data_IF_143458337696
#
_entry.id   IF_143458337696
#
_cell.length_a   1.000
_cell.length_b   1.000
_cell.length_c   1.000
_cell.angle_alpha   90.00
_cell.angle_beta   90.00
_cell.angle_gamma   90.00
#
_symmetry.space_group_name_H-M   'P 1'
#
loop_
_entity.id
_entity.type
_entity.pdbx_description
1 polymer ?
#
# COMPACT_ATOMS: atom_id res chain seq x y z
N UNK A 1 32.20 24.18 75.27
CA UNK A 1 32.03 25.81 75.09
C UNK A 1 32.20 25.80 74.01
N UNK A 2 30.68 26.09 73.41
CA UNK A 2 30.58 27.42 73.14
C UNK A 2 31.74 28.26 72.92
N UNK A 3 31.48 29.67 71.55
CA UNK A 3 32.02 29.81 70.39
C UNK A 3 32.13 31.35 70.53
N UNK A 4 32.77 31.45 69.23
CA UNK A 4 32.68 32.78 68.47
C UNK A 4 33.80 32.76 66.81
N UNK A 5 33.34 32.94 65.86
CA UNK A 5 33.07 33.91 65.21
C UNK A 5 34.59 34.05 64.16
N UNK A 6 34.19 34.26 62.63
CA UNK A 6 33.47 34.75 61.89
C UNK A 6 34.28 34.68 60.39
N UNK A 7 33.74 34.58 59.52
CA UNK A 7 33.70 35.26 57.54
C UNK A 7 34.49 35.16 56.96
N UNK A 8 34.42 34.07 55.78
CA UNK A 8 33.85 34.90 54.82
C UNK A 8 33.68 33.84 53.82
N UNK A 9 32.63 34.37 52.27
CA UNK A 9 32.74 33.86 51.24
C UNK A 9 32.96 32.84 50.80
N UNK A 10 31.99 32.20 49.56
CA UNK A 10 32.09 31.31 48.55
C UNK A 10 32.15 30.02 48.02
N UNK A 11 31.39 29.38 47.34
CA UNK A 11 31.16 28.83 45.54
C UNK A 11 31.00 27.92 46.23
N UNK A 12 30.17 26.92 45.56
CA UNK A 12 29.71 25.84 45.02
C UNK A 12 30.67 24.29 44.60
N UNK A 13 29.80 23.08 44.97
CA UNK A 13 30.07 22.45 43.86
C UNK A 13 29.33 20.91 44.17
N UNK A 14 28.24 20.76 44.31
CA UNK A 14 26.75 19.31 44.56
C UNK A 14 27.29 18.51 43.06
N UNK A 15 28.33 17.37 42.72
CA UNK A 15 28.50 16.10 41.90
C UNK A 15 26.66 15.90 41.78
N UNK A 16 25.99 15.56 40.96
CA UNK A 16 24.94 14.99 40.59
C UNK A 16 25.77 13.47 39.77
N UNK A 17 25.67 12.59 40.54
CA UNK A 17 26.00 10.95 40.13
C UNK A 17 24.94 10.61 38.87
N UNK A 18 25.53 10.16 37.60
CA UNK A 18 24.25 10.42 36.33
C UNK A 18 24.24 8.82 36.39
N UNK A 19 23.17 7.93 37.05
CA UNK A 19 22.76 6.48 37.14
C UNK A 19 22.32 6.70 35.33
N UNK A 20 22.40 5.37 34.51
CA UNK A 20 22.29 5.13 33.36
C UNK A 20 20.47 4.66 33.68
N UNK A 21 19.90 5.58 32.68
CA UNK A 21 18.37 5.26 32.38
C UNK A 21 18.02 3.31 32.08
N UNK A 22 17.27 2.89 32.96
CA UNK A 22 16.60 1.61 32.93
C UNK A 22 15.84 1.44 31.63
N UNK A 23 16.10 0.92 30.45
CA UNK A 23 15.62 0.50 29.62
C UNK A 23 14.36 -0.30 29.69
N UNK A 24 13.11 0.17 29.07
CA UNK A 24 11.46 -0.72 29.63
C UNK A 24 10.96 0.18 30.07
N UNK A 25 10.57 1.40 29.57
CA UNK A 25 8.84 1.94 29.81
C UNK A 25 8.42 2.50 28.37
N UNK A 26 7.50 1.82 27.89
CA UNK A 26 6.66 2.17 26.71
C UNK A 26 6.19 3.99 27.49
N UNK A 27 6.17 4.72 26.47
CA UNK A 27 5.32 6.21 26.53
C UNK A 27 5.91 7.19 26.51
N UNK A 28 6.53 7.81 25.73
CA UNK A 28 7.42 9.20 25.92
C UNK A 28 7.96 9.85 24.24
N UNK A 29 7.13 10.44 23.74
CA UNK A 29 7.72 11.21 22.41
C UNK A 29 7.98 12.40 22.86
N UNK A 30 9.83 11.92 22.83
CA UNK A 30 10.52 13.19 22.61
C UNK A 30 10.77 13.44 21.12
N UNK A 31 9.93 14.50 20.99
CA UNK A 31 9.72 15.71 19.34
C UNK A 31 11.18 15.90 19.58
N UNK A 32 12.44 15.34 18.85
CA UNK A 32 14.01 16.48 18.41
C UNK A 32 13.34 17.17 18.20
N UNK A 33 13.50 18.63 18.21
CA UNK A 33 12.86 19.59 17.52
C UNK A 33 12.76 20.02 16.21
N UNK A 34 11.96 20.17 15.56
CA UNK A 34 12.01 20.40 14.41
C UNK A 34 12.60 21.54 14.15
N UNK A 35 13.63 22.14 13.66
CA UNK A 35 14.82 22.92 13.30
C UNK A 35 14.08 23.59 11.74
N UNK A 36 13.93 24.93 11.57
CA UNK A 36 13.66 25.55 10.38
C UNK A 36 14.64 25.69 9.64
N UNK A 37 15.42 24.99 9.33
CA UNK A 37 16.66 24.53 8.78
C UNK A 37 16.70 25.44 7.54
N UNK A 38 17.48 26.49 7.37
CA UNK A 38 17.44 27.53 6.54
C UNK A 38 17.56 27.04 5.04
N UNK A 39 17.66 26.99 4.19
CA UNK A 39 17.65 26.51 3.01
C UNK A 39 19.21 27.26 2.43
N UNK A 40 20.10 26.58 2.00
CA UNK A 40 21.32 27.17 1.80
C UNK A 40 21.04 27.20 0.33
N UNK A 41 20.32 28.32 -0.26
CA UNK A 41 20.17 28.02 -1.48
C UNK A 41 18.97 27.50 -2.67
N UNK A 42 18.22 27.79 -2.31
CA UNK A 42 16.95 28.50 -3.31
C UNK A 42 15.32 28.94 -1.97
N UNK A 43 15.51 30.37 -2.17
CA UNK A 43 14.38 31.38 -1.61
C UNK A 43 12.91 30.74 -2.18
N UNK A 44 12.48 29.42 -1.10
CA UNK A 44 10.75 29.58 -1.42
C UNK A 44 9.57 29.78 -0.02
N UNK A 45 9.68 31.14 -1.06
CA UNK A 45 9.17 32.39 -0.07
C UNK A 45 7.97 31.99 0.44
N UNK A 46 7.65 32.39 1.83
CA UNK A 46 5.70 32.18 2.45
C UNK A 46 4.73 31.96 1.72
N UNK A 47 4.64 31.95 0.68
CA UNK A 47 3.70 31.69 -0.35
C UNK A 47 3.20 30.26 -0.29
N UNK A 48 1.83 29.68 -0.89
CA UNK A 48 1.45 28.36 -1.33
C UNK A 48 2.19 27.88 -1.93
N UNK A 49 2.81 26.88 -1.60
CA UNK A 49 3.56 26.13 -2.41
C UNK A 49 2.86 25.45 -3.74
N UNK A 50 2.79 25.41 -4.52
CA UNK A 50 2.16 24.87 -6.25
C UNK A 50 3.21 23.26 -6.47
N UNK A 51 3.15 21.87 -6.29
CA UNK A 51 3.46 21.02 -6.24
C UNK A 51 3.81 20.60 -7.79
N UNK A 52 2.68 21.25 -8.53
CA UNK A 52 3.01 21.05 -10.54
C UNK A 52 4.52 22.08 -10.54
N UNK A 53 4.63 22.72 -9.95
CA UNK A 53 5.94 23.38 -10.63
C UNK A 53 7.31 23.34 -9.90
N UNK A 54 6.98 22.40 -8.84
CA UNK A 54 8.56 22.09 -8.20
C UNK A 54 8.80 21.03 -8.14
N UNK A 55 10.20 20.46 -8.37
CA UNK A 55 10.22 19.36 -8.08
C UNK A 55 10.12 18.18 -7.00
N UNK A 56 9.66 16.94 -7.04
CA UNK A 56 9.55 16.67 -6.10
C UNK A 56 10.77 16.04 -5.09
N UNK A 57 11.87 16.13 -5.64
CA UNK A 57 12.97 15.79 -4.81
C UNK A 57 13.44 17.64 -4.01
N UNK A 58 12.69 18.34 -4.20
CA UNK A 58 12.86 19.48 -3.41
C UNK A 58 11.49 19.63 -2.17
N UNK A 59 10.87 18.71 -2.40
CA UNK A 59 9.76 18.44 -1.32
C UNK A 59 9.70 17.41 -0.69
N UNK A 60 10.14 16.32 -0.82
CA UNK A 60 10.25 15.15 0.08
C UNK A 60 11.16 14.66 -0.50
N UNK A 61 12.00 14.11 1.27
CA UNK A 61 13.06 12.65 1.01
C UNK A 61 12.42 11.94 0.04
N UNK A 62 13.07 11.42 -0.47
CA UNK A 62 12.95 9.59 -0.90
C UNK A 62 14.01 8.65 -1.04
N UNK A 63 13.96 7.16 -0.17
CA UNK A 63 14.97 6.21 -0.24
C UNK A 63 14.50 5.08 -0.14
N UNK A 64 14.74 4.12 -0.66
CA UNK A 64 14.87 2.76 -0.46
C UNK A 64 15.20 1.49 0.97
N UNK A 65 14.22 1.06 1.50
CA UNK A 65 14.83 -0.03 2.53
C UNK A 65 14.33 -1.43 2.07
N UNK A 66 15.39 -2.31 2.67
CA UNK A 66 15.07 -3.64 2.20
C UNK A 66 13.54 -3.90 2.97
N UNK A 67 13.48 -5.13 2.73
CA UNK A 67 12.34 -5.46 3.21
C UNK A 67 12.11 -6.02 5.19
N UNK A 68 13.84 -6.57 5.22
CA UNK A 68 13.85 -6.89 6.66
C UNK A 68 14.17 -6.19 7.53
N UNK A 69 13.82 -4.49 7.05
CA UNK A 69 14.27 -3.47 7.94
C UNK A 69 12.87 -2.73 8.37
N UNK A 70 13.06 -2.75 9.39
CA UNK A 70 11.30 -1.51 9.75
C UNK A 70 11.76 -0.06 9.63
N UNK A 71 10.44 0.66 8.92
CA UNK A 71 10.55 1.84 8.88
C UNK A 71 9.42 2.91 10.15
N UNK A 72 10.18 3.46 11.15
CA UNK A 72 9.71 4.09 12.08
C UNK A 72 9.19 5.48 11.42
N UNK A 73 8.11 6.17 11.99
CA UNK A 73 7.70 7.56 11.45
C UNK A 73 8.79 8.72 12.16
N UNK A 74 9.88 8.20 12.30
CA UNK A 74 11.34 9.07 13.06
C UNK A 74 12.77 8.44 12.15
N UNK A 75 12.07 7.38 11.58
CA UNK A 75 13.46 7.22 10.43
C UNK A 75 13.79 8.46 9.63
N UNK A 76 15.52 8.33 9.44
CA UNK A 76 16.19 9.84 8.79
C UNK A 76 16.12 9.36 7.54
N UNK A 77 16.16 10.20 6.63
CA UNK A 77 16.60 10.50 5.27
C UNK A 77 17.49 9.99 5.03
N UNK A 78 17.77 9.06 3.93
CA UNK A 78 18.81 8.24 3.52
C UNK A 78 19.12 9.16 1.86
N UNK A 79 20.44 8.86 0.91
CA UNK A 79 19.94 8.98 -0.36
C UNK A 79 19.61 7.51 -0.90
N UNK A 80 18.36 8.26 -2.13
CA UNK A 80 18.05 7.16 -2.88
C UNK A 80 19.44 6.17 -3.75
N UNK A 81 19.21 5.17 -3.53
CA UNK A 81 19.78 4.20 -4.09
C UNK A 81 18.92 2.90 -5.46
N UNK A 82 19.64 2.87 -6.20
CA UNK A 82 19.01 1.95 -7.20
C UNK A 82 18.60 0.83 -6.13
N UNK A 83 17.28 0.38 -6.96
CA UNK A 83 17.22 -1.38 -6.10
C UNK A 83 17.08 -2.62 -6.97
N UNK A 84 18.11 -3.65 -6.63
CA UNK A 84 18.22 -4.39 -7.29
C UNK A 84 18.02 -5.67 -6.57
N UNK A 85 16.78 -6.70 -7.44
CA UNK A 85 16.25 -7.85 -6.93
C UNK A 85 16.45 -9.18 -7.53
N UNK A 86 16.51 -10.10 -7.02
CA UNK A 86 16.78 -11.58 -7.28
C UNK A 86 15.80 -12.40 -6.91
N UNK A 87 14.89 -12.68 -7.96
CA UNK A 87 14.40 -13.95 -7.59
C UNK A 87 13.94 -15.15 -8.89
N UNK A 88 13.51 -16.11 -8.28
CA UNK A 88 13.31 -17.17 -8.67
C UNK A 88 11.71 -17.46 -9.65
N UNK A 89 11.55 -17.57 -10.77
CA UNK A 89 10.41 -18.12 -11.05
C UNK A 89 9.33 -18.94 -10.46
N UNK A 90 7.77 -18.23 -10.56
CA UNK A 90 7.29 -18.10 -9.07
C UNK A 90 7.90 -17.77 -7.41
N UNK A 91 8.32 -16.93 -7.73
CA UNK A 91 9.04 -15.88 -6.59
C UNK A 91 8.56 -14.69 -5.93
N UNK A 92 8.21 -14.36 -4.38
CA UNK A 92 7.99 -13.08 -4.49
C UNK A 92 8.90 -12.11 -3.78
N UNK A 93 9.38 -11.31 -4.19
CA UNK A 93 10.44 -10.45 -3.70
C UNK A 93 9.62 -9.01 -3.07
N UNK A 94 10.80 -8.33 -1.99
CA UNK A 94 9.66 -7.04 -1.80
C UNK A 94 11.26 -6.11 -1.23
N UNK A 95 10.96 -4.56 -1.29
CA UNK A 95 10.97 -3.70 -0.49
C UNK A 95 10.30 -2.89 -0.02
N UNK A 96 10.69 -1.49 0.50
CA UNK A 96 10.28 -0.44 1.02
C UNK A 96 10.70 0.60 0.28
N UNK A 97 9.44 1.86 0.05
CA UNK A 97 10.09 2.71 -0.40
C UNK A 97 9.76 4.05 0.87
N UNK A 98 10.48 4.47 1.55
CA UNK A 98 10.19 5.61 2.53
C UNK A 98 10.51 7.36 2.48
N UNK A 99 9.39 7.58 2.52
CA UNK A 99 9.00 9.07 2.20
C UNK A 99 8.75 9.95 3.54
N UNK A 100 9.66 11.32 3.67
CA UNK A 100 9.42 12.17 4.33
C UNK A 100 9.51 13.66 3.52
N UNK A 101 8.37 14.60 4.24
CA UNK A 101 8.54 15.56 3.71
C UNK A 101 9.78 16.63 4.27
N UNK A 102 10.21 17.45 3.23
CA UNK A 102 11.24 18.48 3.27
C UNK A 102 10.30 19.95 4.06
N UNK A 103 9.29 19.95 3.22
CA UNK A 103 8.31 20.87 3.62
C UNK A 103 6.69 20.76 3.56
N UNK A 104 5.65 21.23 3.93
CA UNK A 104 4.52 21.45 3.89
C UNK A 104 4.03 22.20 2.26
N UNK A 105 3.32 21.39 1.79
CA UNK A 105 2.45 21.79 0.71
C UNK A 105 0.81 22.19 0.19
N UNK A 106 0.06 21.03 1.38
CA UNK A 106 -0.82 21.27 1.55
C UNK A 106 -0.95 22.17 2.70
N UNK A 107 -2.41 22.81 2.72
CA UNK A 107 -2.66 23.19 3.72
C UNK A 107 -4.14 22.44 5.09
N UNK A 108 -4.30 21.28 5.22
CA UNK A 108 -5.26 20.41 5.48
C UNK A 108 -4.36 19.64 6.96
N UNK A 109 -3.23 20.36 7.58
CA UNK A 109 -3.05 19.59 8.62
C UNK A 109 -1.88 18.38 8.07
N UNK A 110 -2.40 17.81 7.17
CA UNK A 110 -0.78 17.04 6.07
C UNK A 110 0.01 17.45 5.55
N UNK A 111 1.28 17.16 5.80
CA UNK A 111 2.27 17.85 5.12
C UNK A 111 2.06 17.86 3.48
N UNK A 112 1.49 17.00 3.00
CA UNK A 112 1.22 17.17 1.18
C UNK A 112 0.58 14.99 1.05
N UNK A 113 -0.15 15.32 -0.57
CA UNK A 113 -0.19 14.29 -0.62
C UNK A 113 0.67 13.71 -2.30
N UNK A 114 1.20 12.38 -2.21
CA UNK A 114 1.93 11.72 -3.48
C UNK A 114 1.48 10.74 -3.52
N UNK A 115 1.90 11.06 -4.97
CA UNK A 115 1.09 9.84 -6.38
C UNK A 115 2.40 9.12 -6.80
N UNK A 116 2.77 7.71 -6.68
CA UNK A 116 3.29 6.66 -6.84
C UNK A 116 2.94 5.97 -8.23
N UNK A 117 3.28 6.11 -9.16
CA UNK A 117 3.29 5.50 -10.37
C UNK A 117 4.56 4.28 -10.49
N UNK A 118 4.44 3.32 -11.28
CA UNK A 118 5.18 1.92 -11.67
C UNK A 118 5.07 1.92 -12.92
N UNK A 119 6.43 1.70 -13.87
CA UNK A 119 6.36 1.26 -15.01
C UNK A 119 6.02 -0.57 -14.73
N UNK A 120 5.62 -0.92 -16.05
CA UNK A 120 6.14 -2.38 -16.37
C UNK A 120 7.43 -2.32 -16.18
N UNK A 121 8.31 -3.97 -15.54
CA UNK A 121 9.65 -4.07 -15.85
C UNK A 121 9.61 -5.36 -16.95
N UNK A 122 10.55 -4.54 -17.54
CA UNK A 122 10.65 -5.14 -19.22
C UNK A 122 11.69 -5.50 -19.29
N UNK A 123 11.90 -6.84 -19.99
CA UNK A 123 13.41 -7.08 -20.58
C UNK A 123 13.98 -7.25 -22.08
N UNK A 124 15.00 -6.81 -22.15
CA UNK A 124 15.95 -6.83 -23.74
C UNK A 124 15.03 -7.40 -24.55
N UNK A 125 14.43 -8.74 -24.35
CA UNK A 125 13.42 -9.54 -25.37
C UNK A 125 11.96 -9.07 -25.48
N UNK A 126 11.57 -7.92 -24.78
CA UNK A 126 10.32 -7.79 -24.40
C UNK A 126 9.43 -8.35 -24.11
N UNK A 127 9.84 -9.44 -22.79
CA UNK A 127 8.62 -9.78 -22.12
C UNK A 127 8.47 -8.98 -20.82
N UNK A 128 7.29 -9.08 -20.30
CA UNK A 128 7.12 -8.01 -19.16
C UNK A 128 6.99 -8.86 -17.81
N UNK A 129 6.52 -7.69 -16.94
CA UNK A 129 5.88 -8.15 -15.76
C UNK A 129 4.95 -6.96 -15.19
N UNK A 130 3.54 -7.07 -15.35
CA UNK A 130 2.58 -5.52 -15.81
C UNK A 130 2.80 -5.32 -14.17
N UNK A 131 2.25 -3.98 -14.11
CA UNK A 131 2.00 -3.13 -12.77
C UNK A 131 0.10 -3.80 -12.83
N UNK A 132 0.12 -3.54 -11.28
CA UNK A 132 -1.39 -4.08 -10.57
C UNK A 132 -1.34 -5.85 -10.96
N UNK A 133 -0.84 -6.57 -11.85
CA UNK A 133 -0.60 -7.95 -11.54
C UNK A 133 0.80 -8.67 -11.30
N UNK A 134 2.03 -8.34 -11.34
CA UNK A 134 2.77 -8.68 -10.68
C UNK A 134 3.67 -7.73 -9.71
N UNK A 135 3.38 -6.30 -10.03
CA UNK A 135 4.15 -5.22 -9.29
C UNK A 135 2.88 -4.78 -8.38
N UNK A 136 2.75 -4.49 -6.95
CA UNK A 136 1.81 -4.35 -5.80
C UNK A 136 2.27 -3.54 -5.29
N UNK A 137 1.66 -2.16 -4.85
CA UNK A 137 1.89 -0.84 -3.68
C UNK A 137 1.33 -1.43 -2.82
N UNK A 138 1.59 -1.27 -1.59
CA UNK A 138 0.62 -1.23 -0.26
C UNK A 138 1.47 0.33 0.77
N UNK A 139 0.71 0.94 1.37
CA UNK A 139 0.70 1.71 2.56
C UNK A 139 1.54 0.75 4.12
N UNK A 140 2.56 1.24 4.34
CA UNK A 140 3.13 0.60 5.50
C UNK A 140 2.35 1.48 6.57
N UNK A 141 1.06 1.12 7.93
CA UNK A 141 0.77 1.57 8.37
C UNK A 141 0.86 1.14 9.99
N UNK A 142 1.43 2.13 10.99
CA UNK A 142 1.41 1.80 12.31
C UNK A 142 0.71 0.97 13.08
N UNK A 143 0.56 0.12 13.43
CA UNK A 143 -0.43 -0.62 14.54
C UNK A 143 -0.02 -0.33 16.11
N UNK A 144 -0.19 0.37 16.53
CA UNK A 144 0.49 0.13 18.30
C UNK A 144 1.63 1.23 18.02
N UNK A 145 2.00 1.83 17.26
CA UNK A 145 3.12 2.48 17.09
C UNK A 145 4.41 1.63 16.40
N UNK A 146 4.13 -0.21 15.93
CA UNK A 146 4.62 -0.91 14.97
C UNK A 146 4.85 -0.88 13.61
N UNK A 147 5.72 -0.17 12.37
CA UNK A 147 4.86 -0.15 11.32
C UNK A 147 4.56 -2.03 10.82
N UNK A 148 3.40 -2.67 10.84
CA UNK A 148 2.97 -3.87 10.91
C UNK A 148 2.02 -3.82 9.41
N UNK A 149 0.77 -3.45 9.58
CA UNK A 149 -0.06 -3.14 8.81
C UNK A 149 0.30 -2.85 7.47
N UNK A 150 0.42 -3.39 6.07
CA UNK A 150 0.21 -3.38 4.68
C UNK A 150 -1.43 -3.22 4.44
N UNK A 151 -1.62 -2.44 4.26
CA UNK A 151 -2.87 -1.70 3.33
C UNK A 151 -2.77 -0.85 1.55
N UNK A 152 -3.67 -1.91 0.76
CA UNK A 152 -3.10 -1.86 0.09
C UNK A 152 -3.77 -0.18 -0.79
N UNK A 153 -2.40 0.03 -1.87
CA UNK A 153 -2.87 1.73 -2.59
C UNK A 153 -3.90 0.90 -3.40
N UNK A 154 -4.40 2.29 -3.64
CA UNK A 154 -5.66 1.66 -4.61
C UNK A 154 -5.17 1.90 -6.54
N UNK A 155 -4.80 0.95 -7.53
CA UNK A 155 -4.62 1.13 -8.35
C UNK A 155 -5.10 2.23 -8.87
N UNK A 156 -6.22 2.59 -9.03
CA UNK A 156 -7.02 3.48 -9.46
C UNK A 156 -6.90 4.97 -9.33
N UNK A 157 -6.47 5.22 -7.96
CA UNK A 157 -5.97 6.03 -7.52
C UNK A 157 -4.58 6.25 -6.36
N UNK A 158 -3.41 6.15 -7.17
CA UNK A 158 -2.04 5.34 -6.39
C UNK A 158 -1.41 6.68 -5.56
N UNK A 159 -2.41 7.52 -4.10
CA UNK A 159 -1.87 8.93 -3.70
C UNK A 159 -1.88 7.90 -2.14
N UNK A 160 -1.11 8.56 -1.30
CA UNK A 160 -0.74 8.61 0.25
C UNK A 160 -0.03 9.93 0.49
N UNK A 161 -1.26 10.43 1.49
CA UNK A 161 -1.27 11.22 2.37
C UNK A 161 -0.22 11.33 3.41
N UNK A 162 0.99 12.25 3.53
CA UNK A 162 1.97 12.19 4.74
C UNK A 162 2.01 13.62 5.56
N UNK A 163 2.83 12.94 6.95
CA UNK A 163 2.22 14.04 8.11
C UNK A 163 3.31 14.95 7.76
N UNK A 164 3.16 15.75 8.32
CA UNK A 164 4.66 16.73 8.42
C UNK A 164 6.27 16.14 10.00
N UNK A 165 7.04 15.80 9.49
CA UNK A 165 7.77 15.82 10.07
C UNK A 165 7.57 14.22 10.11
N UNK A 166 6.91 13.53 9.89
CA UNK A 166 7.09 12.02 9.72
C UNK A 166 7.57 11.33 8.79
N UNK A 167 7.87 9.62 8.16
CA UNK A 167 8.40 9.16 7.76
C UNK A 167 6.96 8.26 7.33
N UNK A 168 6.33 8.22 6.27
CA UNK A 168 5.53 7.25 5.50
C UNK A 168 6.25 6.07 4.71
N UNK A 169 6.21 4.75 4.74
CA UNK A 169 6.52 3.86 3.91
C UNK A 169 5.29 3.07 3.13
N UNK A 170 6.25 2.60 2.11
CA UNK A 170 5.56 2.06 1.07
C UNK A 170 6.01 0.79 0.56
N UNK A 171 5.59 -0.19 1.02
CA UNK A 171 5.54 -1.93 0.92
C UNK A 171 5.83 -1.64 -0.79
N UNK A 172 6.60 -2.47 -1.37
CA UNK A 172 6.54 -2.74 -3.05
C UNK A 172 6.69 -3.91 -2.89
N UNK A 173 5.88 -4.98 -3.71
CA UNK A 173 5.94 -6.65 -3.81
C UNK A 173 5.82 -6.81 -5.32
N UNK A 174 6.99 -7.70 -5.72
CA UNK A 174 7.33 -8.26 -7.10
C UNK A 174 6.90 -9.95 -7.02
N UNK A 175 5.67 -9.72 -7.88
CA UNK A 175 5.36 -11.41 -7.89
C UNK A 175 6.42 -12.17 -9.10
N UNK A 176 6.98 -12.87 -9.16
CA UNK A 176 7.14 -13.09 -10.39
C UNK A 176 6.70 -14.53 -10.92
N UNK A 177 5.95 -14.77 -12.86
CA UNK A 177 5.30 -15.88 -12.47
C UNK A 177 5.75 -17.06 -12.77
N UNK A 178 5.03 -18.11 -12.24
CA UNK A 178 5.83 -19.65 -12.70
C UNK A 178 6.32 -19.73 -14.04
N UNK A 179 5.61 -18.88 -15.22
CA UNK A 179 6.26 -18.96 -16.45
C UNK A 179 6.78 -18.32 -17.12
N UNK A 180 7.40 -17.17 -16.13
CA UNK A 180 8.52 -16.04 -16.25
C UNK A 180 9.58 -16.27 -16.94
N UNK A 181 9.85 -15.77 -18.07
CA UNK A 181 11.28 -16.19 -18.71
C UNK A 181 11.90 -15.40 -18.01
N UNK A 182 13.52 -16.61 -18.11
CA UNK A 182 14.41 -15.81 -17.09
C UNK A 182 15.32 -14.53 -17.73
N UNK A 183 15.92 -13.43 -16.79
CA UNK A 183 16.83 -12.43 -17.20
C UNK A 183 16.25 -11.40 -16.39
N UNK A 184 16.89 -10.25 -16.95
CA UNK A 184 17.23 -8.89 -16.46
C UNK A 184 15.75 -8.13 -16.65
N UNK A 185 15.05 -7.62 -15.85
CA UNK A 185 14.04 -7.14 -16.34
C UNK A 185 14.27 -5.58 -15.61
N UNK A 186 13.78 -4.70 -16.21
CA UNK A 186 14.14 -3.04 -15.39
C UNK A 186 12.54 -2.18 -15.79
N UNK A 187 12.80 -1.25 -14.79
CA UNK A 187 11.46 0.07 -14.98
C UNK A 187 12.17 1.00 -13.69
N UNK A 188 11.20 1.91 -13.89
CA UNK A 188 11.03 3.13 -12.83
C UNK A 188 9.70 3.42 -12.25
N UNK A 189 9.93 3.65 -10.83
CA UNK A 189 8.81 4.21 -9.55
C UNK A 189 8.73 5.89 -9.92
N UNK A 190 8.10 6.22 -10.16
CA UNK A 190 7.96 7.51 -10.24
C UNK A 190 6.94 8.18 -8.98
N UNK A 191 7.73 9.10 -7.98
CA UNK A 191 7.07 9.78 -7.08
C UNK A 191 7.20 10.76 -7.24
N UNK A 192 5.99 11.57 -7.13
CA UNK A 192 5.14 12.64 -7.50
C UNK A 192 5.04 13.57 -6.19
N UNK A 193 5.27 14.32 -5.67
CA UNK A 193 3.82 15.59 -5.34
C UNK A 193 3.15 15.89 -6.13
N UNK A 194 1.69 15.93 -5.25
CA UNK A 194 0.35 16.60 -6.08
C UNK A 194 -0.52 17.16 -4.85
N UNK A 195 -0.66 18.21 -5.77
CA UNK A 195 -1.41 19.08 -5.17
C UNK A 195 -2.78 18.69 -4.22
N UNK A 196 -2.99 18.84 -3.14
CA UNK A 196 -4.00 17.88 -2.55
C UNK A 196 -5.37 18.96 -2.85
N UNK A 197 -6.28 18.25 -3.74
CA UNK A 197 -7.20 19.38 -4.16
C UNK A 197 -8.29 19.34 -3.08
N UNK A 198 -8.53 20.25 -2.51
CA UNK A 198 -9.36 20.71 -1.39
C UNK A 198 -11.08 20.94 -1.77
N UNK A 199 -11.47 19.37 -1.27
CA UNK A 199 -12.85 18.75 -1.69
C UNK A 199 -12.91 18.80 -2.79
N UNK A 200 -12.42 18.12 -3.99
CA UNK A 200 -13.05 17.17 -5.02
C UNK A 200 -13.53 15.95 -3.82
N UNK A 201 -14.52 15.41 -3.62
CA UNK A 201 -15.41 14.38 -3.96
C UNK A 201 -14.70 14.67 -5.08
N UNK A 202 -14.44 13.71 -5.73
CA UNK A 202 -14.88 12.98 -7.11
C UNK A 202 -16.38 12.95 -7.37
N UNK A 203 -17.05 14.04 -7.49
CA UNK A 203 -18.00 14.26 -8.02
C UNK A 203 -18.86 12.77 -7.94
N UNK A 204 -18.99 11.91 -6.77
CA UNK A 204 -19.25 10.83 -6.20
C UNK A 204 -20.86 10.29 -7.03
N UNK A 205 -21.18 10.07 -8.14
CA UNK A 205 -21.91 10.19 -8.79
C UNK A 205 -23.27 9.87 -8.15
N UNK A 206 -23.78 11.11 -7.93
CA UNK A 206 -25.21 11.39 -6.80
C UNK A 206 -25.94 9.98 -6.68
N UNK A 207 -26.25 9.62 -5.68
CA UNK A 207 -26.48 8.50 -5.05
C UNK A 207 -27.74 7.97 -5.55
N UNK A 208 -28.62 8.70 -6.51
CA UNK A 208 -29.73 7.90 -7.63
C UNK A 208 -28.88 7.38 -9.09
N UNK A 209 -27.70 8.17 -9.49
CA UNK A 209 -27.24 7.68 -10.29
C UNK A 209 -26.62 6.80 -10.14
N UNK A 210 -25.83 6.42 -9.09
CA UNK A 210 -24.96 4.97 -8.48
C UNK A 210 -26.36 4.17 -8.43
N UNK A 211 -27.63 4.27 -7.93
CA UNK A 211 -28.32 2.71 -8.05
C UNK A 211 -28.82 2.98 -9.29
N UNK A 212 -28.81 3.43 -9.83
CA UNK A 212 -29.40 3.43 -11.35
C UNK A 212 -28.59 3.20 -12.33
N UNK A 213 -26.95 3.14 -12.45
CA UNK A 213 -26.35 2.17 -12.79
C UNK A 213 -26.08 0.29 -12.50
N UNK A 214 -26.26 0.76 -11.04
CA UNK A 214 -26.10 -0.43 -10.65
C UNK A 214 -27.44 -1.35 -11.17
N UNK A 215 -28.25 -1.33 -11.04
CA UNK A 215 -29.78 -1.28 -11.70
C UNK A 215 -29.49 -1.87 -13.04
N UNK A 216 -29.02 -1.17 -14.00
CA UNK A 216 -29.05 -1.25 -15.24
C UNK A 216 -27.81 -2.22 -15.73
N UNK A 217 -26.23 -2.39 -14.84
CA UNK A 217 -25.58 -3.34 -14.62
C UNK A 217 -26.13 -4.91 -14.09
N UNK A 218 -26.78 -4.56 -13.37
CA UNK A 218 -27.73 -5.59 -12.75
C UNK A 218 -28.88 -6.60 -13.60
N UNK A 219 -29.43 -5.90 -14.06
CA UNK A 219 -30.32 -6.32 -15.33
C UNK A 219 -29.16 -6.98 -16.48
N UNK A 220 -28.25 -6.21 -17.11
CA UNK A 220 -27.22 -6.98 -18.18
C UNK A 220 -27.00 -8.81 -17.54
N UNK A 221 -26.66 -8.13 -16.22
CA UNK A 221 -26.59 -9.96 -15.88
C UNK A 221 -27.04 -10.83 -15.81
N UNK A 222 -28.61 -10.24 -15.24
CA UNK A 222 -30.05 -10.96 -15.23
C UNK A 222 -30.39 -11.91 -16.53
N UNK A 223 -29.95 -10.83 -17.69
CA UNK A 223 -30.40 -11.28 -18.86
C UNK A 223 -29.43 -12.44 -19.33
N UNK A 224 -27.82 -12.43 -19.51
CA UNK A 224 -27.07 -13.01 -19.99
C UNK A 224 -26.93 -14.15 -19.09
N UNK A 225 -27.87 -14.48 -17.83
CA UNK A 225 -27.46 -15.70 -16.99
C UNK A 225 -27.99 -16.84 -17.63
N UNK A 226 -27.43 -17.62 -17.59
CA UNK A 226 -28.18 -19.46 -17.64
C UNK A 226 -29.40 -19.72 -17.72
N UNK A 227 -30.04 -20.22 -18.65
CA UNK A 227 -31.53 -20.40 -18.53
C UNK A 227 -31.29 -22.03 -19.28
N UNK A 228 -31.81 -22.82 -19.15
CA UNK A 228 -32.28 -24.44 -19.17
C UNK A 228 -33.15 -24.45 -20.16
N UNK A 229 -33.03 -24.62 -21.62
CA UNK A 229 -34.22 -24.34 -22.57
C UNK A 229 -34.04 -22.47 -22.97
N UNK A 230 -33.49 -22.30 -23.94
CA UNK A 230 -33.33 -21.18 -24.44
C UNK A 230 -32.94 -21.38 -25.83
N UNK A 231 -33.88 -21.03 -26.98
CA UNK A 231 -34.01 -21.05 -28.27
C UNK A 231 -32.44 -20.08 -29.09
N UNK A 232 -32.05 -20.53 -30.42
CA UNK A 232 -30.62 -19.72 -30.67
C UNK A 232 -30.84 -18.18 -30.79
N UNK A 233 -31.78 -18.31 -31.34
CA UNK A 233 -32.83 -16.87 -31.78
C UNK A 233 -32.81 -15.87 -30.29
N UNK A 234 -33.46 -16.81 -29.69
CA UNK A 234 -33.79 -15.89 -27.95
C UNK A 234 -32.57 -16.05 -27.28
N UNK A 235 -31.28 -16.61 -27.72
CA UNK A 235 -30.00 -16.29 -27.24
C UNK A 235 -29.40 -14.47 -27.80
N UNK A 236 -29.55 -14.73 -29.08
CA UNK A 236 -29.31 -13.85 -29.65
C UNK A 236 -30.11 -12.74 -29.18
N UNK A 237 -31.35 -12.41 -29.24
CA UNK A 237 -32.05 -11.28 -28.85
C UNK A 237 -31.68 -10.71 -27.60
N UNK A 238 -31.49 -11.65 -26.81
CA UNK A 238 -30.94 -11.16 -24.99
C UNK A 238 -29.72 -10.44 -24.75
N UNK A 239 -28.91 -11.60 -25.92
CA UNK A 239 -27.13 -11.00 -26.01
C UNK A 239 -27.23 -9.39 -26.70
N UNK A 240 -28.05 -9.04 -27.78
CA UNK A 240 -28.33 -7.64 -28.79
C UNK A 240 -29.12 -6.62 -27.43
N UNK A 241 -29.93 -7.12 -26.68
CA UNK A 241 -30.33 -6.62 -25.58
C UNK A 241 -29.15 -5.80 -24.73
N UNK A 242 -28.74 -7.18 -23.95
CA UNK A 242 -27.51 -7.16 -23.25
C UNK A 242 -26.53 -5.60 -23.33
N UNK A 243 -26.04 -5.92 -25.03
CA UNK A 243 -25.17 -4.93 -25.50
C UNK A 243 -25.67 -3.44 -25.84
N UNK A 244 -26.51 -3.73 -26.15
CA UNK A 244 -27.99 -2.20 -25.97
C UNK A 244 -27.95 -1.32 -24.73
N UNK A 245 -27.85 -2.44 -23.79
CA UNK A 245 -27.68 -1.61 -22.06
C UNK A 245 -26.58 -1.41 -21.48
N UNK A 246 -25.68 -1.88 -21.79
CA UNK A 246 -23.96 -2.05 -22.15
C UNK A 246 -23.79 -0.34 -22.97
N UNK A 247 -23.95 -0.01 -23.61
CA UNK A 247 -23.90 0.54 -24.57
C UNK A 247 -24.24 2.22 -24.00
N UNK A 248 -25.66 1.90 -23.67
CA UNK A 248 -26.25 3.16 -22.86
C UNK A 248 -25.72 3.53 -22.13
N UNK A 249 -25.08 1.90 -20.89
CA UNK A 249 -24.57 2.57 -19.57
C UNK A 249 -22.72 3.02 -19.96
N UNK A 250 -22.10 3.28 -20.99
CA UNK A 250 -20.86 3.56 -21.59
C UNK A 250 -21.23 4.85 -22.09
N UNK A 251 -22.75 5.07 -22.88
CA UNK A 251 -22.69 6.77 -23.06
C UNK A 251 -23.08 7.50 -22.29
N UNK A 252 -23.18 7.32 -20.98
CA UNK A 252 -23.53 8.10 -19.87
C UNK A 252 -22.55 8.96 -19.43
N UNK A 253 -22.85 10.41 -19.14
CA UNK A 253 -22.04 11.16 -19.72
C UNK A 253 -21.07 11.27 -18.30
N UNK A 254 -21.43 10.66 -16.84
CA UNK A 254 -20.95 10.37 -16.17
C UNK A 254 -19.64 9.52 -16.01
N UNK A 255 -19.75 9.07 -17.10
CA UNK A 255 -18.52 7.86 -17.80
C UNK A 255 -17.87 8.61 -18.98
N UNK A 256 -18.22 9.56 -19.22
CA UNK A 256 -17.41 10.32 -20.59
C UNK A 256 -16.43 10.49 -20.20
N UNK A 257 -15.88 11.10 -18.93
CA UNK A 257 -14.76 11.30 -18.11
C UNK A 257 -13.49 10.35 -18.43
N UNK A 258 -14.44 8.34 -18.32
CA UNK A 258 -13.69 7.69 -18.63
C UNK A 258 -13.14 7.11 -20.04
N UNK A 259 -13.76 8.12 -20.79
CA UNK A 259 -13.31 7.75 -22.28
C UNK A 259 -12.00 8.46 -22.79
N UNK A 260 -10.95 7.47 -23.15
CA UNK A 260 -9.34 7.92 -23.65
C UNK A 260 -9.55 9.28 -24.67
N UNK A 261 -9.43 10.34 -23.81
CA UNK A 261 -8.58 11.70 -24.24
C UNK A 261 -7.61 11.25 -25.40
N UNK A 262 -7.96 10.22 -26.55
CA UNK A 262 -6.97 10.43 -27.21
C UNK A 262 -6.77 12.10 -28.51
N UNK A 263 -5.54 12.24 -27.97
CA UNK A 263 -5.07 13.12 -28.46
C UNK A 263 -5.21 15.41 -28.21
N UNK A 264 -3.73 15.17 -28.10
CA UNK A 264 -3.04 16.17 -27.83
C UNK A 264 -3.11 16.99 -26.25
N UNK A 265 -3.55 16.63 -25.13
CA UNK A 265 -3.49 17.12 -23.89
C UNK A 265 -2.65 16.38 -22.66
N UNK A 266 -2.84 14.83 -22.51
CA UNK A 266 -2.20 14.16 -21.89
C UNK A 266 -0.79 13.94 -21.99
N UNK A 267 -0.48 13.50 -23.53
CA UNK A 267 0.77 13.59 -23.98
C UNK A 267 1.48 14.85 -22.92
N UNK A 268 1.48 16.28 -23.19
CA UNK A 268 2.38 17.07 -22.38
C UNK A 268 2.44 17.04 -20.24
N UNK A 269 0.85 16.81 -20.16
CA UNK A 269 1.42 16.88 -18.99
C UNK A 269 1.72 15.43 -17.98
N UNK A 270 1.85 14.09 -18.94
CA UNK A 270 2.63 13.36 -18.56
C UNK A 270 4.50 13.34 -18.54
N UNK A 271 4.53 14.32 -19.65
CA UNK A 271 5.88 14.50 -19.66
C UNK A 271 6.80 15.21 -18.62
N UNK A 272 5.61 16.60 -18.03
CA UNK A 272 5.59 17.30 -16.88
C UNK A 272 5.98 16.99 -15.67
N UNK A 273 5.14 15.68 -15.72
CA UNK A 273 4.96 15.19 -13.90
C UNK A 273 6.34 14.19 -14.33
N UNK A 274 6.56 13.70 -15.45
CA UNK A 274 7.77 12.78 -15.46
C UNK A 274 8.98 13.50 -15.20
N UNK A 275 9.34 14.70 -15.55
CA UNK A 275 10.25 15.46 -15.17
C UNK A 275 9.75 16.22 -13.89
N UNK A 276 9.00 16.26 -13.06
CA UNK A 276 9.47 16.93 -12.00
C UNK A 276 9.18 15.61 -10.42
N UNK A 277 8.66 14.33 -10.73
CA UNK A 277 8.78 13.28 -10.57
C UNK A 277 10.43 12.46 -9.85
N UNK A 278 10.69 12.29 -8.81
CA UNK A 278 11.64 11.81 -8.02
C UNK A 278 11.29 10.29 -9.28
N UNK A 279 12.75 9.35 -9.51
CA UNK A 279 12.57 8.33 -10.04
C UNK A 279 13.61 7.65 -9.29
N UNK A 280 12.79 6.47 -8.96
CA UNK A 280 13.49 4.99 -8.17
C UNK A 280 13.44 4.32 -9.81
N UNK A 281 14.95 3.55 -9.62
CA UNK A 281 15.48 2.79 -10.59
C UNK A 281 15.05 1.50 -9.91
N UNK A 282 14.46 0.41 -10.86
CA UNK A 282 14.11 -0.99 -10.06
C UNK A 282 14.61 -1.99 -11.37
N UNK A 283 15.52 -3.04 -10.42
CA UNK A 283 15.94 -4.33 -12.09
C UNK A 283 15.51 -5.37 -10.92
N UNK A 284 15.15 -6.21 -11.64
CA UNK A 284 14.79 -7.37 -11.35
C UNK A 284 15.66 -8.55 -12.08
N UNK A 285 16.58 -9.55 -11.47
CA UNK A 285 17.00 -10.82 -12.27
C UNK A 285 16.34 -11.73 -11.92
N UNK A 286 15.52 -12.49 -13.09
CA UNK A 286 14.88 -13.78 -12.67
C UNK A 286 15.73 -15.17 -13.25
N UNK A 287 16.22 -15.59 -12.16
CA UNK A 287 16.89 -16.65 -12.56
C UNK A 287 15.77 -18.17 -13.34
N UNK A 288 16.98 -18.76 -13.52
CA UNK A 288 16.21 -19.72 -14.58
C UNK A 288 15.90 -21.18 -13.88
N UNK A 289 15.43 -20.87 -13.15
CA UNK A 289 14.39 -22.14 -11.71
C UNK A 289 12.92 -21.41 -11.13
N UNK A 290 12.42 -22.71 -11.30
CA UNK A 290 11.51 -22.28 -10.74
C UNK A 290 11.37 -23.08 -9.20
N UNK A 291 10.72 -22.19 -8.24
CA UNK A 291 10.13 -22.46 -6.50
C UNK A 291 8.86 -23.39 -7.04
N UNK A 292 9.18 -24.64 -6.01
CA UNK A 292 7.66 -25.16 -6.05
C UNK A 292 6.61 -24.44 -5.35
N UNK A 293 4.97 -25.16 -6.21
CA UNK A 293 3.93 -24.57 -5.65
C UNK A 293 3.58 -24.84 -4.13
N UNK A 294 4.13 -26.26 -3.66
CA UNK A 294 3.84 -26.68 -2.51
C UNK A 294 4.77 -25.73 -1.16
N UNK A 295 4.44 -25.76 -0.35
CA UNK A 295 5.19 -25.12 1.06
C UNK A 295 6.25 -26.17 1.32
N UNK A 296 7.29 -25.70 0.98
CA UNK A 296 8.95 -26.43 1.41
C UNK A 296 9.45 -26.20 2.25
N UNK A 297 9.14 -25.60 3.50
CA UNK A 297 9.06 -25.39 5.11
C UNK A 297 7.61 -26.05 5.88
N UNK A 298 8.34 -27.39 6.37
CA UNK A 298 7.62 -28.29 7.08
C UNK A 298 7.21 -27.10 8.58
N UNK A 299 5.94 -26.58 8.41
CA UNK A 299 5.46 -25.92 9.58
C UNK A 299 4.36 -25.30 8.80
N UNK A 300 3.30 -25.53 10.27
CA UNK A 300 1.71 -25.47 9.93
C UNK A 300 1.63 -24.01 10.82
N UNK A 301 0.48 -23.02 10.65
CA UNK A 301 0.42 -21.85 10.91
C UNK A 301 -1.12 -22.06 11.67
N UNK A 302 -1.64 -21.79 13.16
CA UNK A 302 -3.13 -21.72 13.41
C UNK A 302 -3.52 -21.06 13.43
N UNK A 303 -4.58 -20.64 12.74
CA UNK A 303 -5.73 -19.72 12.76
C UNK A 303 -7.31 -20.26 13.47
N UNK A 304 -6.93 -19.24 14.80
CA UNK A 304 -8.24 -19.29 15.49
C UNK A 304 -9.65 -18.91 15.33
N UNK A 305 -10.52 -20.15 15.11
CA UNK A 305 -11.75 -19.58 14.84
C UNK A 305 -12.51 -18.16 15.61
N UNK A 306 -12.48 -18.59 17.03
CA UNK A 306 -13.08 -17.76 17.58
C UNK A 306 -12.31 -16.49 17.71
N UNK A 307 -10.93 -16.22 17.06
CA UNK A 307 -10.46 -14.70 16.67
C UNK A 307 -11.03 -14.10 15.74
N UNK A 308 -11.90 -14.94 14.72
CA UNK A 308 -12.35 -14.99 13.31
C UNK A 308 -13.48 -14.19 13.51
N UNK A 309 -14.39 -14.61 14.25
CA UNK A 309 -15.83 -14.98 14.99
C UNK A 309 -15.94 -13.50 15.76
N UNK A 310 -15.19 -13.60 16.52
CA UNK A 310 -15.07 -11.85 17.65
C UNK A 310 -14.61 -11.03 16.73
N UNK A 311 -13.95 -10.81 15.78
CA UNK A 311 -13.01 -9.66 14.60
C UNK A 311 -14.83 -9.28 13.57
N UNK A 312 -15.12 -10.50 13.01
CA UNK A 312 -15.84 -10.29 11.88
C UNK A 312 -17.46 -10.16 12.81
N UNK A 313 -17.70 -10.43 14.04
CA UNK A 313 -18.74 -10.74 14.56
C UNK A 313 -19.81 -11.52 14.04
N UNK A 314 -18.98 -12.64 13.65
CA UNK A 314 -19.83 -13.70 13.03
C UNK A 314 -20.21 -14.91 13.55
N UNK A 315 -21.37 -15.76 13.05
CA UNK A 315 -21.88 -16.96 13.87
C UNK A 315 -21.09 -17.72 13.68
N UNK A 316 -20.68 -18.61 14.04
CA UNK A 316 -20.22 -20.34 13.64
C UNK A 316 -21.06 -21.06 12.62
N UNK A 317 -20.67 -21.71 11.62
CA UNK A 317 -20.94 -22.39 10.75
C UNK A 317 -22.09 -21.72 9.93
N UNK A 318 -22.31 -20.19 9.42
CA UNK A 318 -22.41 -18.98 8.82
C UNK A 318 -22.00 -19.28 7.31
N UNK A 319 -22.33 -19.31 6.37
CA UNK A 319 -22.10 -19.11 5.44
C UNK A 319 -21.19 -17.76 5.38
N UNK A 320 -20.86 -16.58 5.87
CA UNK A 320 -20.36 -15.55 6.24
C UNK A 320 -19.09 -16.33 6.75
N UNK A 321 -19.06 -16.70 8.34
CA UNK A 321 -18.11 -17.49 8.66
C UNK A 321 -17.20 -18.66 7.83
N UNK A 322 -17.82 -19.55 7.09
CA UNK A 322 -17.04 -19.98 6.29
C UNK A 322 -16.10 -19.25 4.84
N UNK A 323 -16.97 -18.32 4.93
CA UNK A 323 -16.20 -17.47 3.71
C UNK A 323 -15.13 -16.71 4.24
N UNK A 324 -15.35 -16.24 5.65
CA UNK A 324 -14.31 -15.67 6.43
C UNK A 324 -12.93 -16.93 6.54
N UNK A 325 -12.99 -17.74 6.91
CA UNK A 325 -12.00 -18.95 7.11
C UNK A 325 -11.32 -19.16 5.48
N UNK A 326 -12.14 -19.57 4.58
CA UNK A 326 -11.75 -19.86 2.99
C UNK A 326 -10.67 -18.58 2.58
N UNK A 327 -11.24 -17.08 3.12
CA UNK A 327 -10.38 -15.96 2.61
C UNK A 327 -9.01 -16.09 3.26
N UNK A 328 -8.83 -16.65 4.45
CA UNK A 328 -7.96 -16.69 5.37
C UNK A 328 -6.85 -17.85 4.65
N UNK A 329 -7.75 -18.89 4.76
CA UNK A 329 -6.84 -20.25 3.73
C UNK A 329 -6.14 -19.97 2.74
N UNK A 330 -7.06 -19.16 1.93
CA UNK A 330 -6.43 -18.78 0.35
C UNK A 330 -5.55 -17.91 0.43
N UNK A 331 -5.49 -16.78 1.34
CA UNK A 331 -4.51 -15.98 1.47
C UNK A 331 -2.95 -16.31 1.71
N UNK A 332 -3.29 -17.32 2.76
CA UNK A 332 -1.99 -18.21 3.45
C UNK A 332 -1.48 -18.92 2.10
N UNK A 333 -1.84 -19.80 1.76
CA UNK A 333 -1.61 -20.59 0.53
C UNK A 333 -1.16 -19.78 -1.12
N UNK A 334 -1.14 -18.39 -0.96
CA UNK A 334 -0.66 -17.80 -1.95
C UNK A 334 0.93 -17.43 -1.38
N UNK A 335 1.56 -17.47 0.11
CA UNK A 335 2.21 -17.49 0.27
C UNK A 335 3.41 -18.84 0.69
N UNK A 336 2.84 -19.81 0.50
CA UNK A 336 3.04 -21.03 0.28
C UNK A 336 3.23 -21.47 2.14
N UNK A 337 2.41 -20.84 3.27
CA UNK A 337 1.87 -21.27 4.50
C UNK A 337 0.56 -22.16 4.08
N UNK A 338 1.52 -23.59 5.17
CA UNK A 338 0.46 -24.56 5.90
C UNK A 338 -0.51 -24.32 6.64
N UNK A 339 -1.70 -23.69 6.41
CA UNK A 339 -2.35 -23.66 7.41
C UNK A 339 -2.97 -24.68 8.05
N UNK A 340 -4.15 -24.89 9.41
CA UNK A 340 -5.01 -24.93 10.28
C UNK A 340 -5.44 -24.35 10.81
N UNK A 341 -7.28 -24.59 10.96
CA UNK A 341 -7.90 -24.07 11.76
C UNK A 341 -8.03 -24.41 13.12
N UNK A 342 -8.04 -23.79 14.46
CA UNK A 342 -8.38 -24.24 15.66
C UNK A 342 -9.29 -23.48 16.43
N UNK A 343 -9.85 -24.12 17.53
CA UNK A 343 -10.74 -23.89 18.46
C UNK A 343 -10.78 -24.22 19.71
N UNK A 344 -10.89 -24.35 20.75
CA UNK A 344 -11.33 -24.25 22.29
C UNK A 344 -12.49 -25.40 22.36
N UNK A 345 -12.83 -26.59 22.65
CA UNK A 345 -13.79 -27.47 22.93
C UNK A 345 -13.66 -28.12 24.37
N UNK A 346 -14.49 -28.64 24.79
CA UNK A 346 -14.69 -28.63 26.40
C UNK A 346 -13.29 -29.17 26.74
N UNK A 347 -13.36 -29.12 28.52
CA UNK A 347 -12.51 -30.14 28.98
C UNK A 347 -11.01 -29.61 28.58
N UNK A 348 -10.80 -28.68 28.27
CA UNK A 348 -9.39 -28.41 28.00
C UNK A 348 -8.70 -29.00 26.33
N UNK A 349 -10.09 -29.14 25.68
CA UNK A 349 -9.59 -29.76 24.14
C UNK A 349 -9.38 -29.07 23.42
N UNK A 350 -8.21 -29.07 22.19
CA UNK A 350 -8.24 -28.32 21.07
C UNK A 350 -9.15 -29.34 20.19
N UNK A 351 -9.15 -28.56 19.21
CA UNK A 351 -9.94 -28.96 18.19
C UNK A 351 -9.34 -28.29 17.16
N UNK A 352 -9.18 -29.28 15.88
CA UNK A 352 -7.87 -28.64 14.95
C UNK A 352 -8.20 -30.10 13.71
N UNK A 353 -8.19 -28.66 12.66
CA UNK A 353 -8.46 -29.48 11.35
C UNK A 353 -7.78 -28.46 10.06
N UNK A 354 -7.49 -29.52 9.31
CA UNK A 354 -6.54 -28.17 8.01
C UNK A 354 -7.41 -27.98 6.50
N UNK A 355 -8.64 -28.23 6.58
CA UNK A 355 -9.59 -28.12 5.76
C UNK A 355 -10.89 -26.82 6.28
N UNK A 356 -10.82 -25.73 5.36
CA UNK A 356 -12.56 -25.27 6.30
C UNK A 356 -13.32 -25.44 5.47
N UNK A 357 -13.47 -26.57 4.34
CA UNK A 357 -14.36 -26.99 3.81
C UNK A 357 -15.42 -27.97 4.59
N UNK A 358 -16.45 -28.64 4.55
CA UNK A 358 -16.92 -29.82 5.17
C UNK A 358 -16.68 -31.23 4.45
N UNK A 359 -15.95 -32.04 4.82
CA UNK A 359 -15.90 -33.38 4.50
C UNK A 359 -17.39 -34.46 3.55
N UNK A 360 -17.51 -34.18 1.84
CA UNK A 360 -18.76 -34.38 1.27
C UNK A 360 -19.15 -36.24 1.72
#
# INVERSE_FOLDING_TARGET
MDPSDSNSAAGGKTQNVSVPPVEGVAGGGTSYGWVDGGLRGTNIGAGVIDPTKVHSDDLLHVWSMPSTANVSQQEAPRPLEKVNLLAARNERESFQIALRPKVSWATSGIAGSVQIQCTDLCSSSGDRLVVGQSITLRRVVPILGVPDALVPIDPLSPQISIQPGETAAVWVSVNVPCGQPPGLYEGEIFITAVKTELDSRTESLPKSEKCRLYRELRSCLDLTGPRDYSSPEEMVQRLTSASTVLRRVLDNPALQDCQENNGFGDMMDEDVINNISVRLKLSLTVWDFTLPVTPSLPAVFGISETVIEDRFCLEHGTEGWYSALDHHFRWLLQYRISPFFCRWGDSMRILAYTCPWPVF
#
